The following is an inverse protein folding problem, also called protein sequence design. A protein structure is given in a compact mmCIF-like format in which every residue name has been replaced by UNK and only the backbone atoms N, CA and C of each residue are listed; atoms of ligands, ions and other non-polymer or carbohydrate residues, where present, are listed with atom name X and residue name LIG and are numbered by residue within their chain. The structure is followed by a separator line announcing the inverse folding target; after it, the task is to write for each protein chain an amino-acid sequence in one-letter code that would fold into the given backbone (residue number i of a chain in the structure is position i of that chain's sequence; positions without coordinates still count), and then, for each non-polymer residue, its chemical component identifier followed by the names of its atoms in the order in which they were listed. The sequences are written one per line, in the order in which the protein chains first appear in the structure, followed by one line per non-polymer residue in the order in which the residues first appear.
data_IF_639479251799
#
_entry.id   IF_639479251799
#
_cell.length_a   1.000
_cell.length_b   1.000
_cell.length_c   1.000
_cell.angle_alpha   90.00
_cell.angle_beta   90.00
_cell.angle_gamma   90.00
#
_symmetry.space_group_name_H-M   'P 1'
#
loop_
_entity.id
_entity.type
_entity.pdbx_description
1 polymer ?
#
# COMPACT_ATOMS: atom_id res chain seq x y z
N UNK A 1 24.78 -0.40 1.05
CA UNK A 1 26.32 -1.23 0.47
C UNK A 1 27.65 -0.58 1.51
N UNK A 2 27.86 -0.25 1.85
CA UNK A 2 29.31 0.35 2.33
C UNK A 2 29.24 -0.08 4.02
N UNK A 3 27.77 0.08 4.48
CA UNK A 3 27.58 -0.83 5.66
C UNK A 3 27.88 -1.79 6.13
N UNK A 4 27.36 -2.99 4.90
CA UNK A 4 27.37 -4.40 4.77
C UNK A 4 28.94 -4.31 4.62
N UNK A 5 29.68 -4.25 3.71
CA UNK A 5 31.27 -4.38 3.71
C UNK A 5 31.85 -4.22 4.66
N UNK A 6 31.54 -3.35 5.76
CA UNK A 6 32.24 -3.22 7.40
C UNK A 6 31.91 -3.85 7.62
N UNK A 7 30.66 -4.85 7.69
CA UNK A 7 30.59 -5.79 8.70
C UNK A 7 30.67 -6.85 8.31
N UNK A 8 31.12 -7.17 6.92
CA UNK A 8 31.70 -8.94 6.53
C UNK A 8 33.32 -8.44 6.70
N UNK A 9 33.70 -7.10 6.68
CA UNK A 9 35.41 -7.19 7.43
C UNK A 9 35.95 -6.63 8.78
N UNK A 10 34.23 -6.44 9.26
CA UNK A 10 34.90 -6.46 11.19
C UNK A 10 34.30 -7.77 11.93
N UNK A 11 33.26 -8.31 11.22
CA UNK A 11 32.65 -9.44 11.87
C UNK A 11 32.91 -10.77 11.20
N UNK A 12 33.12 -10.89 9.91
CA UNK A 12 33.19 -12.06 9.35
C UNK A 12 31.41 -12.26 8.71
N UNK A 13 30.22 -11.70 8.89
CA UNK A 13 28.99 -12.04 8.75
C UNK A 13 27.92 -10.33 8.71
N UNK A 14 27.04 -10.50 8.08
CA UNK A 14 26.31 -9.76 7.97
C UNK A 14 24.98 -9.87 8.30
N UNK A 15 24.60 -8.83 9.80
CA UNK A 15 23.29 -9.04 10.42
C UNK A 15 22.12 -9.29 9.46
N UNK A 16 21.19 -10.37 9.62
CA UNK A 16 20.07 -10.35 8.78
C UNK A 16 18.98 -8.88 8.54
N UNK A 17 18.51 -8.42 9.55
CA UNK A 17 18.38 -7.08 9.61
C UNK A 17 18.41 -6.00 8.81
N UNK A 18 20.40 -5.96 8.61
CA UNK A 18 21.40 -5.09 7.68
C UNK A 18 20.98 -5.37 6.09
N UNK A 19 20.98 -6.93 5.93
CA UNK A 19 20.79 -7.17 4.60
C UNK A 19 19.42 -7.35 4.17
N UNK A 20 18.39 -7.22 4.94
CA UNK A 20 16.63 -6.89 5.00
C UNK A 20 16.77 -5.43 4.15
N UNK A 21 17.46 -4.34 5.10
CA UNK A 21 17.45 -2.96 4.36
C UNK A 21 17.22 -2.64 2.73
N UNK A 22 18.44 -3.57 2.31
CA UNK A 22 18.62 -2.78 0.94
C UNK A 22 17.72 -3.70 0.10
N UNK A 23 16.67 -4.68 0.45
CA UNK A 23 15.87 -5.69 0.16
C UNK A 23 14.25 -4.72 -0.13
N UNK A 24 14.49 -4.18 1.22
CA UNK A 24 13.05 -3.48 1.31
C UNK A 24 13.04 -1.81 0.56
N UNK A 25 14.46 -1.13 0.65
CA UNK A 25 14.54 -0.02 -0.12
C UNK A 25 14.34 -0.33 -1.81
N UNK A 26 14.76 -1.70 -2.06
CA UNK A 26 14.82 -2.28 -3.60
C UNK A 26 13.28 -2.31 -4.06
N UNK A 27 12.28 -3.10 -3.28
CA UNK A 27 11.33 -3.04 -2.75
C UNK A 27 10.12 -1.89 -2.97
N UNK A 28 10.43 -0.91 -2.85
CA UNK A 28 10.57 0.44 -2.42
C UNK A 28 10.61 1.26 -3.52
N UNK A 29 11.50 0.92 -4.33
CA UNK A 29 12.04 1.48 -5.51
C UNK A 29 11.24 0.99 -7.02
N UNK A 30 10.40 -0.22 -6.74
CA UNK A 30 9.51 -0.68 -7.74
C UNK A 30 10.85 -2.27 -8.54
N UNK A 31 11.85 -2.52 -7.53
CA UNK A 31 12.51 -3.70 -8.40
C UNK A 31 12.39 -4.95 -7.08
N UNK A 32 11.53 -5.11 -7.49
CA UNK A 32 10.91 -6.63 -6.67
C UNK A 32 11.81 -7.59 -6.79
N UNK A 33 12.64 -8.03 -7.76
CA UNK A 33 14.01 -8.56 -8.16
C UNK A 33 15.05 -8.93 -7.36
N UNK A 34 16.10 -7.22 -7.53
CA UNK A 34 16.62 -7.19 -6.75
C UNK A 34 15.97 -7.41 -4.93
N UNK A 35 15.08 -6.65 -4.53
CA UNK A 35 14.01 -6.56 -3.12
C UNK A 35 14.31 -8.12 -2.65
N UNK A 36 13.61 -9.15 -3.67
CA UNK A 36 13.31 -10.69 -3.31
C UNK A 36 14.84 -11.17 -2.70
N UNK A 37 16.20 -11.37 -3.89
CA UNK A 37 17.42 -11.68 -3.68
C UNK A 37 17.80 -11.01 -2.60
N UNK A 38 17.71 -9.56 -1.99
CA UNK A 38 18.66 -9.31 -0.77
C UNK A 38 17.21 -9.99 0.74
N UNK A 39 16.55 -10.45 0.29
CA UNK A 39 15.37 -10.61 1.31
C UNK A 39 15.48 -12.48 1.76
N UNK A 40 15.81 -13.06 0.76
CA UNK A 40 16.19 -14.46 0.36
C UNK A 40 17.32 -14.46 1.06
N UNK A 41 18.33 -13.64 0.84
CA UNK A 41 19.72 -14.10 2.07
C UNK A 41 19.74 -13.26 3.54
N UNK A 42 18.57 -12.32 3.56
CA UNK A 42 19.02 -12.00 4.83
C UNK A 42 17.68 -13.35 6.27
N UNK A 43 16.53 -14.01 4.95
CA UNK A 43 16.12 -15.61 5.41
C UNK A 43 17.12 -16.38 6.12
N UNK A 44 17.98 -16.78 4.90
CA UNK A 44 18.62 -17.33 5.25
C UNK A 44 19.49 -17.52 6.47
N UNK A 45 20.33 -16.09 6.32
CA UNK A 45 20.88 -15.97 7.56
C UNK A 45 20.25 -16.12 8.59
N UNK A 46 19.39 -15.11 8.89
CA UNK A 46 18.85 -15.54 9.94
C UNK A 46 18.21 -16.90 10.57
N UNK A 47 17.74 -17.58 9.45
CA UNK A 47 17.89 -19.33 9.98
C UNK A 47 19.35 -20.02 10.78
N UNK A 48 20.35 -19.93 9.72
CA UNK A 48 21.48 -20.01 9.89
C UNK A 48 21.86 -19.55 11.37
N UNK A 49 21.35 -18.40 12.01
CA UNK A 49 21.80 -17.82 13.24
C UNK A 49 20.45 -18.27 14.37
N UNK A 50 19.76 -19.03 13.95
CA UNK A 50 18.84 -19.98 14.83
C UNK A 50 17.63 -18.39 15.46
N UNK A 51 17.41 -17.25 14.56
CA UNK A 51 16.23 -16.64 14.72
C UNK A 51 15.04 -17.29 14.48
N UNK A 52 14.44 -17.94 15.53
CA UNK A 52 13.39 -18.79 15.17
C UNK A 52 12.13 -18.29 15.49
N UNK A 53 12.11 -16.68 16.51
CA UNK A 53 11.01 -15.90 16.39
C UNK A 53 10.23 -15.32 15.27
N UNK A 54 9.63 -15.65 14.98
CA UNK A 54 8.95 -15.00 13.71
C UNK A 54 8.73 -13.56 13.77
N UNK A 55 8.72 -12.80 15.25
CA UNK A 55 8.60 -11.51 14.92
C UNK A 55 9.89 -10.66 14.30
N UNK A 56 11.06 -11.44 14.99
CA UNK A 56 12.80 -11.11 14.72
C UNK A 56 12.70 -11.00 13.42
N UNK A 57 11.90 -11.57 12.28
CA UNK A 57 11.90 -11.42 11.17
C UNK A 57 10.85 -10.15 10.21
N UNK A 58 11.14 -9.10 10.86
CA UNK A 58 10.26 -8.16 10.04
C UNK A 58 10.03 -8.27 8.47
N UNK A 59 10.93 -8.66 7.57
CA UNK A 59 10.75 -8.18 6.20
C UNK A 59 9.69 -9.56 5.86
N UNK A 60 10.04 -11.04 6.79
CA UNK A 60 9.17 -11.71 6.15
C UNK A 60 7.70 -12.04 5.12
N UNK A 61 7.20 -10.75 5.47
CA UNK A 61 5.63 -10.59 4.53
C UNK A 61 6.14 -9.74 3.33
N UNK A 62 7.22 -8.76 3.33
CA UNK A 62 7.65 -8.50 2.39
C UNK A 62 8.40 -9.20 1.10
N UNK A 63 9.10 -10.18 1.66
CA UNK A 63 9.48 -11.43 0.88
C UNK A 63 8.25 -12.21 0.23
N UNK A 64 7.56 -12.71 0.83
CA UNK A 64 6.45 -13.80 0.38
C UNK A 64 5.92 -12.67 -0.58
N UNK A 65 5.18 -11.30 -0.52
CA UNK A 65 5.09 -9.91 -1.62
C UNK A 65 5.71 -10.24 -2.37
N UNK A 66 7.21 -9.88 -2.83
CA UNK A 66 7.81 -9.74 -3.61
C UNK A 66 8.20 -11.00 -4.45
N UNK A 67 8.18 -12.48 -3.71
CA UNK A 67 8.05 -13.45 -4.54
C UNK A 67 6.41 -13.70 -5.42
N UNK A 68 5.32 -13.70 -4.89
CA UNK A 68 3.88 -13.63 -5.52
C UNK A 68 4.42 -12.44 -6.45
N UNK A 69 4.80 -11.39 -6.57
CA UNK A 69 4.98 -10.55 -7.92
C UNK A 69 5.89 -10.51 -8.80
N UNK A 70 6.54 -11.58 -8.59
CA UNK A 70 7.98 -12.32 -9.67
C UNK A 70 7.18 -13.54 -9.80
N UNK A 71 5.92 -13.88 -9.63
CA UNK A 71 5.39 -15.02 -10.00
C UNK A 71 5.73 -16.54 -9.49
N UNK A 72 6.77 -16.32 -8.41
CA UNK A 72 7.60 -17.36 -7.57
C UNK A 72 6.67 -18.12 -6.31
N UNK A 73 5.61 -18.60 -7.10
CA UNK A 73 4.44 -19.00 -6.05
C UNK A 73 4.77 -19.95 -5.00
N UNK A 74 5.80 -20.89 -5.64
CA UNK A 74 5.43 -22.47 -4.72
C UNK A 74 7.02 -21.50 -3.21
N UNK A 75 7.32 -20.87 -3.70
CA UNK A 75 8.62 -20.56 -3.08
C UNK A 75 8.07 -19.20 -1.95
N UNK A 76 6.85 -18.80 -2.40
CA UNK A 76 6.27 -18.22 -1.43
C UNK A 76 5.45 -18.32 -0.56
N UNK A 77 4.70 -19.74 -0.49
CA UNK A 77 4.12 -20.64 -0.36
C UNK A 77 5.13 -21.37 1.42
N UNK A 78 6.47 -21.67 0.88
CA UNK A 78 7.03 -22.21 1.76
C UNK A 78 7.72 -21.32 2.47
N UNK A 79 7.93 -20.37 2.58
CA UNK A 79 8.16 -18.89 3.31
C UNK A 79 7.25 -18.72 4.37
N UNK A 80 5.82 -18.79 3.82
CA UNK A 80 4.22 -18.70 4.28
C UNK A 80 4.14 -19.40 5.53
N UNK A 81 4.21 -21.07 4.89
CA UNK A 81 4.24 -22.12 5.56
C UNK A 81 5.05 -21.92 6.69
N UNK A 82 6.51 -21.96 6.73
CA UNK A 82 7.34 -21.87 8.12
C UNK A 82 6.94 -20.71 8.67
N UNK A 83 6.86 -19.66 8.57
CA UNK A 83 6.30 -18.34 8.94
C UNK A 83 5.15 -18.80 10.28
N UNK A 84 3.98 -19.08 9.49
CA UNK A 84 2.95 -19.64 10.29
C UNK A 84 3.16 -20.95 10.98
N UNK A 85 3.73 -21.77 10.64
CA UNK A 85 3.94 -22.91 11.55
C UNK A 85 4.99 -22.13 12.89
N UNK A 86 6.05 -21.39 12.73
CA UNK A 86 6.27 -20.73 14.01
C UNK A 86 5.54 -20.11 15.02
N UNK A 87 4.77 -18.90 14.20
CA UNK A 87 3.63 -18.13 14.87
C UNK A 87 2.60 -18.55 15.67
N UNK A 88 2.13 -19.77 15.58
CA UNK A 88 1.34 -20.81 15.73
C UNK A 88 1.65 -21.51 17.01
N UNK A 89 2.82 -21.75 16.85
CA UNK A 89 3.77 -22.52 17.99
C UNK A 89 4.29 -21.72 19.31
N UNK A 90 4.42 -20.31 18.62
CA UNK A 90 4.78 -19.47 20.10
C UNK A 90 3.90 -18.18 20.32
N UNK A 91 2.32 -18.69 19.26
CA UNK A 91 0.99 -17.77 20.15
C UNK A 91 0.98 -16.37 19.34
N UNK A 92 1.89 -15.87 18.60
CA UNK A 92 1.91 -14.97 17.77
C UNK A 92 1.21 -14.25 17.41
N UNK A 93 0.47 -14.07 17.98
CA UNK A 93 -1.02 -13.70 16.89
C UNK A 93 -0.85 -12.63 16.04
N UNK A 94 -0.05 -11.29 16.86
CA UNK A 94 0.33 -10.31 15.69
C UNK A 94 0.58 -10.52 14.49
N UNK A 95 1.45 -11.72 14.48
CA UNK A 95 1.90 -12.60 13.25
C UNK A 95 1.58 -12.62 12.37
N UNK A 96 0.12 -13.95 13.14
CA UNK A 96 -0.73 -14.46 12.23
C UNK A 96 -1.80 -13.57 11.48
N UNK A 97 -1.81 -12.48 11.93
CA UNK A 97 -2.44 -11.48 10.94
C UNK A 97 -2.01 -11.08 9.72
N UNK A 98 -0.64 -10.79 9.17
CA UNK A 98 0.34 -10.54 8.96
C UNK A 98 0.47 -12.21 7.97
N UNK A 99 0.49 -13.21 8.61
CA UNK A 99 0.42 -14.95 7.77
C UNK A 99 -0.60 -14.93 6.68
N UNK A 100 -1.80 -14.28 7.31
CA UNK A 100 -3.35 -14.61 7.00
C UNK A 100 -3.20 -13.89 5.90
N UNK A 101 -2.63 -12.41 5.60
CA UNK A 101 -2.57 -11.66 4.82
C UNK A 101 -1.88 -12.35 3.33
N UNK A 102 -0.83 -12.89 3.26
CA UNK A 102 -0.05 -13.52 2.96
C UNK A 102 -0.72 -14.83 2.32
N UNK A 103 -1.62 -15.30 3.08
CA UNK A 103 -2.20 -16.82 2.31
C UNK A 103 -3.37 -16.41 1.53
N UNK A 104 -3.82 -14.93 1.82
CA UNK A 104 -5.13 -14.73 0.74
C UNK A 104 -3.91 -14.01 -0.44
N UNK A 105 -2.62 -13.44 -0.91
CA UNK A 105 -2.22 -12.96 -1.70
C UNK A 105 -1.73 -14.34 -2.55
N UNK A 106 -1.69 -15.64 -1.78
CA UNK A 106 -1.27 -16.97 -2.75
C UNK A 106 -2.29 -17.34 -3.02
N UNK A 107 -3.83 -17.56 -2.32
CA UNK A 107 -4.90 -17.62 -3.24
C UNK A 107 -4.97 -17.28 -4.57
N UNK A 108 -4.75 -15.71 -3.88
CA UNK A 108 -5.31 -14.73 -5.44
C UNK A 108 -3.79 -15.06 -6.37
N UNK A 109 -3.04 -15.31 -6.29
CA UNK A 109 -1.92 -15.85 -7.37
C UNK A 109 -2.59 -17.40 -8.23
N UNK A 110 -2.64 -18.37 -6.91
CA UNK A 110 -3.69 -19.42 -7.69
C UNK A 110 -4.57 -19.33 -8.41
N UNK A 111 -5.21 -17.99 -8.12
CA UNK A 111 -6.69 -18.07 -9.13
C UNK A 111 -7.99 -18.30 -8.21
N UNK A 112 -7.64 -18.76 -7.07
CA UNK A 112 -8.60 -19.06 -5.95
C UNK A 112 -9.18 -17.72 -5.26
N UNK A 113 -10.02 -16.97 -6.61
CA UNK A 113 -10.96 -15.94 -6.02
C UNK A 113 -11.62 -15.62 -4.41
N UNK A 114 -12.03 -16.61 -4.18
CA UNK A 114 -13.24 -16.58 -3.23
C UNK A 114 -12.24 -16.99 -1.52
N UNK A 115 -11.28 -17.89 -2.15
CA UNK A 115 -10.43 -18.31 -0.87
C UNK A 115 -9.75 -16.68 -0.35
N UNK A 116 -9.01 -15.90 -1.48
CA UNK A 116 -8.61 -15.08 -1.21
C UNK A 116 -8.94 -13.76 -0.49
N UNK A 117 -10.94 -13.76 -0.91
CA UNK A 117 -11.55 -12.66 -0.21
C UNK A 117 -11.67 -12.76 1.19
N UNK A 118 -11.69 -14.11 1.23
CA UNK A 118 -12.44 -14.73 3.16
C UNK A 118 -11.13 -14.25 3.75
N UNK A 119 -9.52 -14.70 3.34
CA UNK A 119 -8.60 -14.31 3.89
C UNK A 119 -7.87 -13.37 4.11
N UNK A 120 -8.50 -12.22 3.08
CA UNK A 120 -8.14 -10.82 3.29
C UNK A 120 -8.75 -10.17 3.65
N UNK A 121 -10.30 -10.80 4.19
CA UNK A 121 -11.35 -9.70 4.95
C UNK A 121 -10.73 -10.41 6.78
N UNK A 122 -10.65 -11.89 6.96
CA UNK A 122 -9.98 -12.14 7.84
C UNK A 122 -8.80 -11.47 8.39
N UNK A 123 -7.65 -11.47 7.70
CA UNK A 123 -6.27 -10.46 8.07
C UNK A 123 -6.85 -9.23 8.23
N UNK A 124 -7.73 -8.70 7.55
CA UNK A 124 -8.28 -7.42 8.17
C UNK A 124 -8.54 -6.88 9.82
N UNK A 125 -9.68 -8.06 9.84
CA UNK A 125 -10.17 -8.19 11.37
C UNK A 125 -9.08 -8.29 12.59
N UNK A 126 -8.02 -9.47 12.37
CA UNK A 126 -7.22 -9.84 12.40
C UNK A 126 -6.06 -8.56 13.25
N UNK A 127 -5.90 -7.69 11.86
CA UNK A 127 -4.98 -6.30 12.15
C UNK A 127 -6.06 -5.60 12.92
N UNK A 128 -7.07 -5.47 12.84
CA UNK A 128 -8.10 -4.41 14.15
C UNK A 128 -7.88 -4.75 15.22
N UNK A 129 -7.74 -6.31 15.45
CA UNK A 129 -8.12 -6.75 16.96
C UNK A 129 -6.74 -6.70 17.61
N UNK A 130 -5.67 -6.87 16.54
CA UNK A 130 -4.00 -6.61 16.86
C UNK A 130 -3.96 -4.76 17.14
N UNK A 131 -4.72 -3.95 16.53
CA UNK A 131 -4.54 -2.66 17.08
C UNK A 131 -3.08 -2.33 16.00
N UNK A 132 -3.17 -2.81 14.78
CA UNK A 132 -2.23 -2.71 13.42
C UNK A 132 -2.36 -1.64 12.71
N UNK A 133 -2.68 -0.52 12.71
CA UNK A 133 -3.41 -0.17 11.47
C UNK A 133 -2.80 -0.06 9.85
N UNK A 134 -1.10 -0.16 10.20
CA UNK A 134 -0.64 -0.05 8.72
C UNK A 134 -1.00 -1.37 8.03
N UNK A 135 -0.88 -2.40 9.20
CA UNK A 135 -1.44 -4.05 8.62
C UNK A 135 -2.41 -4.09 7.92
N UNK A 136 -3.56 -3.46 8.76
CA UNK A 136 -4.91 -3.98 8.28
C UNK A 136 -4.74 -2.60 6.59
N UNK A 137 -4.25 -1.07 7.01
CA UNK A 137 -4.68 -0.61 5.40
C UNK A 137 -3.72 -1.96 4.36
N UNK A 138 -2.26 -2.54 4.48
CA UNK A 138 -2.39 -3.61 3.16
C UNK A 138 -3.19 -4.41 3.38
N UNK A 139 -3.61 -4.92 4.51
CA UNK A 139 -5.09 -6.06 3.83
C UNK A 139 -5.83 -5.65 3.13
N UNK A 140 -6.59 -4.41 3.24
CA UNK A 140 -7.45 -3.50 3.09
C UNK A 140 -7.29 -3.36 1.25
N UNK A 141 -5.88 -2.99 0.86
CA UNK A 141 -5.40 -2.58 -0.16
C UNK A 141 -5.50 -3.66 -1.56
N UNK A 142 -4.77 -4.76 -0.70
CA UNK A 142 -4.95 -6.32 -1.25
C UNK A 142 -6.09 -6.71 -1.55
N UNK A 143 -6.96 -6.71 -0.68
CA UNK A 143 -8.66 -7.06 -0.42
C UNK A 143 -8.89 -6.25 -2.21
N UNK A 144 -8.83 -5.08 -1.70
CA UNK A 144 -9.47 -4.59 -2.92
C UNK A 144 -9.00 -4.47 -4.40
N UNK A 145 -7.83 -5.18 -4.48
CA UNK A 145 -6.80 -5.17 -5.90
C UNK A 145 -7.67 -6.92 -6.15
N UNK A 146 -7.53 -7.48 -5.63
CA UNK A 146 -8.14 -8.79 -5.71
C UNK A 146 -9.82 -8.65 -5.89
N UNK A 147 -10.70 -7.70 -5.61
CA UNK A 147 -11.73 -7.53 -5.63
C UNK A 147 -12.16 -6.78 -7.01
N UNK A 148 -11.02 -5.56 -7.74
CA UNK A 148 -10.93 -5.13 -8.96
C UNK A 148 -10.45 -6.49 -9.93
N UNK A 149 -9.55 -7.01 -9.90
CA UNK A 149 -9.46 -8.42 -10.72
C UNK A 149 -10.84 -9.64 -10.56
N UNK A 150 -11.48 -9.60 -10.03
CA UNK A 150 -12.63 -10.15 -9.52
C UNK A 150 -13.92 -9.26 -10.71
N UNK A 151 -13.50 -8.20 -11.20
CA UNK A 151 -14.47 -7.19 -11.58
C UNK A 151 -15.36 -6.41 -10.54
N UNK A 152 -15.73 -6.58 -9.45
CA UNK A 152 -16.10 -6.32 -8.45
C UNK A 152 -15.93 -4.65 -8.29
N UNK A 153 -16.39 -3.74 -9.09
CA UNK A 153 -15.41 -2.90 -8.99
C UNK A 153 -15.98 -1.37 -7.70
N UNK A 154 -17.70 -1.84 -7.02
CA UNK A 154 -17.73 -0.78 -6.02
C UNK A 154 -17.03 -1.68 -5.17
N UNK A 155 -16.99 -2.99 -4.30
CA UNK A 155 -16.15 -3.71 -3.29
C UNK A 155 -14.54 -3.36 -3.39
N UNK A 156 -14.01 -3.18 -4.73
CA UNK A 156 -12.77 -2.83 -4.83
C UNK A 156 -12.55 -1.49 -4.66
N UNK A 157 -13.57 -0.04 -4.95
CA UNK A 157 -12.94 1.40 -4.59
C UNK A 157 -13.49 1.29 -3.45
N UNK A 158 -13.88 0.42 -2.85
CA UNK A 158 -14.08 0.73 -1.01
C UNK A 158 -12.94 0.64 0.23
N UNK A 159 -12.74 -0.69 -0.29
CA UNK A 159 -11.42 -1.39 0.43
C UNK A 159 -10.16 -0.49 0.31
N UNK A 160 -10.12 -0.15 -1.10
CA UNK A 160 -8.73 0.65 -1.61
C UNK A 160 -8.70 2.44 -0.74
N UNK A 161 -10.42 2.79 -1.21
CA UNK A 161 -10.48 3.80 -0.46
C UNK A 161 -10.16 4.39 1.34
N UNK A 162 -10.75 3.04 1.76
CA UNK A 162 -10.37 2.85 3.19
C UNK A 162 -8.48 2.43 2.99
N UNK A 163 -8.16 1.75 2.44
CA UNK A 163 -6.90 1.57 2.78
C UNK A 163 -5.96 2.99 2.41
N UNK A 164 -6.46 3.75 1.45
CA UNK A 164 -5.84 5.36 1.23
C UNK A 164 -5.85 6.35 2.26
N UNK A 165 -7.15 6.12 2.69
CA UNK A 165 -7.13 6.69 3.97
C UNK A 165 -6.31 6.72 5.40
N UNK A 166 -6.09 5.56 6.05
CA UNK A 166 -5.59 5.03 6.69
C UNK A 166 -3.56 5.41 6.26
N UNK A 167 -3.33 5.33 5.33
CA UNK A 167 -1.91 5.33 4.73
C UNK A 167 -1.73 6.99 4.58
N UNK A 168 -2.95 7.95 4.20
CA UNK A 168 -2.58 9.12 4.57
C UNK A 168 -2.73 10.16 5.80
N UNK A 169 -3.44 8.77 6.85
CA UNK A 169 -3.02 9.55 8.41
C UNK A 169 -1.66 9.14 9.24
N UNK A 170 -1.66 7.84 8.75
CA UNK A 170 0.14 7.52 8.74
C UNK A 170 1.07 7.71 8.25
N UNK A 171 0.71 8.81 6.69
CA UNK A 171 2.31 9.89 6.26
C UNK A 171 2.89 9.00 5.60
N UNK A 172 2.11 7.79 4.90
CA UNK A 172 2.89 6.51 4.35
C UNK A 172 3.19 6.54 3.08
N UNK A 173 3.68 8.01 2.45
CA UNK A 173 4.33 8.52 0.88
C UNK A 173 3.77 7.71 0.21
N UNK A 174 4.62 6.18 0.17
CA UNK A 174 5.07 5.04 -0.92
C UNK A 174 3.39 4.27 -1.08
N UNK A 175 2.88 4.08 0.22
CA UNK A 175 1.88 3.45 0.27
C UNK A 175 0.41 4.36 -0.41
N UNK A 176 0.69 5.60 -0.18
CA UNK A 176 -0.09 6.41 -0.56
C UNK A 176 -0.37 6.52 -2.15
N UNK A 177 0.82 6.73 -2.79
CA UNK A 177 0.89 6.40 -4.18
C UNK A 177 0.63 5.24 -4.49
N UNK A 178 0.56 4.04 -4.31
CA UNK A 178 0.22 2.83 -4.51
C UNK A 178 -1.20 2.49 -5.04
N UNK A 179 -1.95 2.83 -3.24
CA UNK A 179 -3.13 2.89 -3.03
C UNK A 179 -3.98 3.87 -4.11
N UNK A 180 -2.97 5.11 -4.54
CA UNK A 180 -4.29 6.00 -5.42
C UNK A 180 -3.91 5.52 -6.94
N UNK A 181 -2.54 5.01 -6.91
CA UNK A 181 -3.07 4.52 -8.26
C UNK A 181 -4.00 3.33 -8.64
N UNK A 182 -3.87 2.03 -7.82
CA UNK A 182 -5.31 1.31 -7.71
C UNK A 182 -6.20 1.74 -8.06
N UNK A 183 -6.60 2.81 -7.37
CA UNK A 183 -8.11 3.65 -7.21
C UNK A 183 -7.89 4.06 -8.70
N UNK A 184 -7.20 5.08 -9.51
CA UNK A 184 -7.22 5.18 -10.73
C UNK A 184 -7.50 3.97 -11.61
N UNK A 185 -6.94 3.27 -11.46
CA UNK A 185 -7.19 1.14 -12.80
C UNK A 185 -8.77 1.29 -12.62
N UNK A 186 -9.40 1.14 -11.35
CA UNK A 186 -10.95 0.83 -11.05
C UNK A 186 -11.67 1.86 -11.97
N UNK A 187 -11.36 3.27 -12.49
CA UNK A 187 -12.10 4.29 -13.04
C UNK A 187 -11.91 4.60 -14.53
N UNK A 188 -11.99 3.57 -14.81
CA UNK A 188 -11.84 3.20 -16.27
C UNK A 188 -12.37 4.26 -17.22
N UNK A 189 -12.21 5.25 -18.03
CA UNK A 189 -12.55 6.78 -18.34
C UNK A 189 -13.58 7.14 -18.10
N UNK A 190 -14.65 7.01 -16.65
CA UNK A 190 -15.49 7.68 -16.42
C UNK A 190 -15.72 8.11 -15.08
N UNK A 191 -15.25 9.21 -14.76
CA UNK A 191 -16.04 10.12 -13.73
C UNK A 191 -15.03 11.66 -13.99
N UNK A 192 -15.11 12.67 -14.62
CA UNK A 192 -15.07 13.75 -14.65
C UNK A 192 -13.45 14.12 -14.20
N UNK A 193 -12.43 13.63 -14.67
CA UNK A 193 -10.75 14.32 -14.91
C UNK A 193 -10.48 12.98 -14.08
N UNK A 194 -10.73 12.15 -12.70
CA UNK A 194 -9.70 11.34 -12.46
C UNK A 194 -9.29 11.25 -11.22
N UNK A 195 -9.86 12.56 -10.54
CA UNK A 195 -9.67 12.72 -8.67
C UNK A 195 -9.99 11.91 -8.01
N UNK A 196 -9.93 11.60 -6.76
CA UNK A 196 -9.90 10.57 -5.46
C UNK A 196 -10.68 11.68 -4.80
N UNK A 197 -12.01 10.88 -3.92
CA UNK A 197 -12.56 12.12 -3.16
C UNK A 197 -11.52 12.84 -2.44
N UNK A 198 -10.34 12.64 -1.58
CA UNK A 198 -9.36 12.87 -1.09
C UNK A 198 -8.65 14.02 -1.64
N UNK A 199 -8.82 14.01 -3.13
CA UNK A 199 -7.93 14.75 -3.78
C UNK A 199 -9.35 16.09 -4.51
N UNK A 200 -10.34 15.85 -4.27
CA UNK A 200 -11.10 16.34 -5.04
C UNK A 200 -12.16 17.54 -4.16
N UNK A 201 -11.17 17.14 -2.81
CA UNK A 201 -11.77 17.72 -1.44
C UNK A 201 -10.68 18.88 -1.01
N UNK A 202 -9.36 18.65 -1.34
CA UNK A 202 -8.05 19.29 -1.52
C UNK A 202 -8.54 20.31 -2.22
N UNK A 203 -8.98 19.73 -3.59
CA UNK A 203 -8.84 20.80 -4.86
C UNK A 203 -10.17 21.77 -4.88
N UNK A 204 -10.87 21.74 -4.59
CA UNK A 204 -12.09 22.51 -3.94
C UNK A 204 -11.86 23.56 -2.96
N UNK A 205 -11.46 23.23 -1.88
CA UNK A 205 -10.72 23.97 -0.91
C UNK A 205 -9.99 24.96 -1.45
N UNK A 206 -8.83 24.74 -2.58
CA UNK A 206 -7.45 25.25 -3.18
C UNK A 206 -8.10 26.17 -4.12
N UNK A 207 -9.19 25.40 -4.74
CA UNK A 207 -9.88 26.43 -6.04
C UNK A 207 -11.05 27.80 -5.46
N UNK A 208 -11.15 27.05 -4.13
CA UNK A 208 -11.89 28.72 -3.30
C UNK A 208 -10.41 29.68 -2.92
N UNK A 209 -9.51 29.31 -2.70
CA UNK A 209 -8.31 30.33 -2.66
C UNK A 209 -7.39 30.06 -1.20
N UNK A 210 -7.83 28.64 -0.36
CA UNK A 210 -6.77 28.69 0.68
C UNK A 210 -5.77 28.46 0.51
N UNK A 211 -5.25 28.27 1.16
CA UNK A 211 -3.46 28.42 1.46
C UNK A 211 -3.46 26.53 1.81
N UNK A 212 -2.30 25.93 1.77
CA UNK A 212 -2.12 24.81 1.85
C UNK A 212 -1.77 24.36 3.87
N UNK A 213 -1.64 25.47 4.63
CA UNK A 213 -2.01 25.55 5.68
C UNK A 213 -3.58 26.06 6.60
N UNK A 214 -4.21 26.36 5.50
CA UNK A 214 -5.94 26.37 5.74
C UNK A 214 -6.06 25.35 5.01
N UNK A 215 -5.97 24.85 4.65
CA UNK A 215 -6.60 23.44 3.38
C UNK A 215 -6.36 22.35 5.03
N UNK A 216 -5.29 22.45 5.30
CA UNK A 216 -4.88 21.18 5.86
C UNK A 216 -5.43 21.80 7.69
N UNK A 217 -5.69 22.84 8.33
CA UNK A 217 -6.17 22.89 8.70
C UNK A 217 -7.90 22.50 8.81
N UNK A 218 -8.50 22.84 7.82
CA UNK A 218 -9.87 21.89 7.55
C UNK A 218 -9.98 20.82 6.86
N UNK A 219 -8.91 20.42 6.68
CA UNK A 219 -9.57 18.37 6.24
C UNK A 219 -8.65 17.72 7.78
N UNK A 220 -7.99 17.97 8.90
CA UNK A 220 -7.15 17.74 9.63
C UNK A 220 -6.09 16.64 9.03
N UNK A 221 -5.24 17.44 7.87
CA UNK A 221 -4.16 16.99 7.40
C UNK A 221 -2.71 17.76 7.60
N UNK A 222 -1.90 16.87 7.22
CA UNK A 222 -0.76 17.98 7.50
C UNK A 222 -0.23 18.93 6.19
N UNK A 223 0.14 19.95 5.84
CA UNK A 223 0.60 20.73 5.09
C UNK A 223 1.55 19.87 3.57
N UNK A 224 2.37 19.47 4.23
CA UNK A 224 2.84 18.20 3.20
C UNK A 224 1.90 17.38 2.71
N UNK A 225 0.94 16.77 3.28
CA UNK A 225 0.18 16.01 2.50
C UNK A 225 -0.59 16.85 1.60
N UNK A 226 -1.33 17.82 2.08
CA UNK A 226 -1.83 18.75 1.19
C UNK A 226 -0.96 19.16 -0.48
N UNK A 227 0.53 19.28 -0.27
CA UNK A 227 1.03 19.00 -0.99
C UNK A 227 1.64 18.34 -2.03
N UNK A 228 1.30 16.85 -1.49
CA UNK A 228 1.34 15.55 -2.02
C UNK A 228 0.07 15.59 -2.87
N UNK A 229 -0.95 15.61 -2.55
CA UNK A 229 -2.69 15.70 -2.93
C UNK A 229 -2.14 16.78 -4.36
N UNK A 230 -2.07 17.55 -3.95
CA UNK A 230 -2.00 18.69 -5.28
C UNK A 230 -1.37 18.78 -6.12
N UNK A 231 -0.01 17.97 -6.14
CA UNK A 231 0.78 17.15 -6.69
C UNK A 231 0.54 16.13 -7.83
N UNK A 232 -0.55 15.40 -7.00
CA UNK A 232 -1.24 14.46 -8.08
C UNK A 232 -2.68 15.12 -9.01
N UNK A 233 -3.25 15.99 -8.11
CA UNK A 233 -4.04 16.82 -8.60
C UNK A 233 -3.87 16.98 -9.90
N UNK A 234 -2.68 17.73 -10.01
CA UNK A 234 -1.80 18.70 -11.08
C UNK A 234 -1.75 17.43 -12.09
N UNK A 235 -1.48 16.45 -11.86
CA UNK A 235 -0.32 15.74 -13.03
C UNK A 235 -2.31 14.92 -13.57
N UNK A 236 -2.93 14.57 -12.85
CA UNK A 236 -4.30 14.09 -12.92
C UNK A 236 -5.07 15.23 -14.08
N UNK A 237 -5.33 16.53 -14.13
CA UNK A 237 -5.85 17.16 -14.41
C UNK A 237 -5.33 18.15 -15.42
N UNK A 238 -3.74 17.79 -15.64
CA UNK A 238 -3.02 18.64 -16.57
C UNK A 238 -2.35 19.69 -16.58
N UNK A 239 -2.92 20.32 -15.12
CA UNK A 239 -2.80 22.26 -14.65
C UNK A 239 -1.19 22.24 -13.99
N UNK A 240 -0.65 23.80 -14.45
CA UNK A 240 0.96 23.67 -13.73
C UNK A 240 0.52 24.54 -12.52
N UNK A 241 -0.89 25.19 -12.31
CA UNK A 241 -0.82 26.38 -11.38
C UNK A 241 -2.15 25.98 -10.77
N UNK A 242 -1.95 26.51 -9.52
CA UNK A 242 -3.21 26.84 -8.38
C UNK A 242 -4.32 27.69 -9.16
N UNK A 243 -3.62 28.85 -10.23
CA UNK A 243 -4.81 29.78 -11.22
C UNK A 243 -5.64 28.70 -11.81
N UNK A 244 -5.05 28.12 -12.38
CA UNK A 244 -5.25 26.88 -13.80
C UNK A 244 -6.43 25.73 -13.15
N UNK A 245 -6.02 25.45 -11.93
CA UNK A 245 -7.08 24.55 -10.97
C UNK A 245 -8.54 25.13 -10.67
N UNK A 246 -7.87 26.75 -10.31
CA UNK A 246 -9.25 27.43 -10.20
C UNK A 246 -10.11 27.44 -11.05
N UNK A 247 -9.57 27.76 -12.50
CA UNK A 247 -10.49 27.70 -13.53
C UNK A 247 -10.79 26.78 -13.68
N UNK A 248 -9.98 25.41 -13.87
CA UNK A 248 -10.90 24.56 -14.30
C UNK A 248 -12.23 23.49 -13.49
N UNK A 249 -12.33 24.08 -11.98
CA UNK A 249 -13.23 23.44 -11.34
C UNK A 249 -14.83 24.74 -11.49
N UNK A 250 -13.94 25.89 -11.90
CA UNK A 250 -15.25 27.42 -11.99
C UNK A 250 -15.93 26.69 -13.49
N UNK A 251 -15.08 25.88 -14.18
CA UNK A 251 -16.01 25.68 -15.77
C UNK A 251 -16.37 24.76 -15.56
N UNK A 252 -16.48 23.77 -14.71
CA UNK A 252 -17.17 22.00 -14.29
C UNK A 252 -18.72 22.40 -13.51
N UNK A 253 -18.31 23.94 -12.27
CA UNK A 253 -19.70 24.36 -11.83
C UNK A 253 -20.09 25.30 -12.93
N UNK A 254 -19.86 25.69 -14.04
CA UNK A 254 -20.63 26.48 -15.08
C UNK A 254 -21.34 25.34 -15.87
N UNK A 255 -20.80 24.06 -16.00
CA UNK A 255 -21.37 22.86 -17.09
C UNK A 255 -22.26 22.16 -16.20
N UNK A 256 -22.10 22.32 -14.74
CA UNK A 256 -23.38 21.40 -14.21
C UNK A 256 -24.54 22.20 -13.53
N UNK A 257 -24.43 23.57 -13.62
CA UNK A 257 -25.30 24.89 -13.72
C UNK A 257 -26.03 24.52 -15.09
N UNK A 258 -25.40 24.71 -16.06
CA UNK A 258 -26.59 24.61 -17.45
C UNK A 258 -27.79 23.09 -17.45
N UNK A 259 -27.19 22.31 -16.88
CA UNK A 259 -27.86 21.17 -16.74
C UNK A 259 -28.70 21.09 -15.85
N UNK A 260 -29.47 22.12 -15.24
CA UNK A 260 -30.51 22.07 -13.99
C UNK A 260 -31.72 22.92 -14.86
N UNK A 261 -30.97 24.16 -15.87
CA UNK A 261 -31.99 25.42 -15.90
C UNK A 261 -32.84 24.69 -17.52
N UNK A 262 -32.87 23.42 -17.81
CA UNK A 262 -33.56 23.04 -18.70
C UNK A 262 -34.50 21.63 -18.39
N UNK A 263 -35.71 22.08 -17.57
CA UNK A 263 -36.58 21.53 -17.45
C UNK A 263 -37.91 22.02 -16.54
#
# INVERSE_FOLDING_TARGET
ERGLKLCEEQVGFHPPLLQAVPGLVALWSGDAAAGADHLEEADRQAQVLGWGSPDARPWTADYAEALLELGRVDEAVRVVDRWEADASRLARDRVLAHVTRCRGLVAAARGAVDEAVALLEHAVERHDEAGDAFGRARALLALGVVRRRARQKRAARDAISAALAVFEQLGAATWIEKAGAELGRIGGRTRAKGLTAAERRVAALVAEGRTNREVAAALFLGERTVETHLSHVYAKLGVRSRAELARTFRADEQSSGELTISS
#
